data_IF_007325190970
#
_entry.id   IF_007325190970
#
_cell.length_a   1.000
_cell.length_b   1.000
_cell.length_c   1.000
_cell.angle_alpha   90.00
_cell.angle_beta   90.00
_cell.angle_gamma   90.00
#
_symmetry.space_group_name_H-M   'P 1'
#
loop_
_entity.id
_entity.type
_entity.pdbx_description
1 polymer ?
#
# COMPACT_ATOMS: atom_id res chain seq x y z
N UNK A 1 -22.55 12.35 -14.45
CA UNK A 1 -21.40 13.18 -14.21
C UNK A 1 -22.00 13.15 -12.44
N UNK A 2 -20.46 12.54 -12.34
CA UNK A 2 -21.00 12.27 -10.45
C UNK A 2 -19.74 13.70 -9.73
N UNK A 3 -20.20 14.67 -9.66
CA UNK A 3 -19.94 16.00 -9.23
C UNK A 3 -20.03 16.27 -8.18
N UNK A 4 -19.69 15.21 -6.76
CA UNK A 4 -19.61 14.98 -5.68
C UNK A 4 -18.41 14.26 -4.95
N UNK A 5 -17.25 14.20 -5.68
CA UNK A 5 -16.57 13.14 -5.24
C UNK A 5 -15.66 14.08 -4.26
N UNK A 6 -15.49 13.85 -2.76
CA UNK A 6 -14.79 14.78 -1.62
C UNK A 6 -12.89 14.64 -2.57
N UNK A 7 -12.68 16.47 -1.85
CA UNK A 7 -11.29 16.26 -2.47
C UNK A 7 -10.66 15.18 -2.24
N UNK A 8 -10.18 14.48 -0.99
CA UNK A 8 -9.43 13.33 -0.44
C UNK A 8 -9.69 12.10 -1.79
N UNK A 9 -10.77 11.47 -2.13
CA UNK A 9 -10.85 11.08 -3.31
C UNK A 9 -10.63 11.08 -4.47
N UNK A 10 -11.02 12.39 -5.22
CA UNK A 10 -10.81 13.44 -6.13
C UNK A 10 -8.70 13.44 -6.41
N UNK A 11 -7.74 14.01 -5.37
CA UNK A 11 -6.81 14.13 -5.70
C UNK A 11 -6.26 12.99 -5.33
N UNK A 12 -6.69 11.75 -5.12
CA UNK A 12 -6.12 10.66 -4.31
C UNK A 12 -4.62 10.81 -5.65
N UNK A 13 -3.05 10.79 -5.17
CA UNK A 13 -2.00 10.82 -6.03
C UNK A 13 -2.32 9.15 -6.99
N UNK A 14 -2.56 9.30 -8.25
CA UNK A 14 -2.89 8.37 -9.13
C UNK A 14 -1.25 7.88 -10.03
N UNK A 15 0.14 8.71 -9.64
CA UNK A 15 1.02 8.39 -9.92
C UNK A 15 1.82 8.52 -9.05
N UNK A 16 3.15 7.97 -9.41
CA UNK A 16 4.17 7.69 -8.61
C UNK A 16 4.63 9.04 -7.93
N UNK A 17 4.48 10.31 -9.44
CA UNK A 17 5.45 11.50 -9.05
C UNK A 17 4.49 12.52 -8.60
N UNK A 18 2.87 11.75 -8.61
CA UNK A 18 2.03 12.72 -7.27
C UNK A 18 2.21 12.89 -6.73
N UNK A 19 2.46 11.36 -5.67
CA UNK A 19 2.85 10.89 -4.32
C UNK A 19 3.48 11.69 -3.19
N UNK A 20 3.33 12.66 -2.79
CA UNK A 20 4.12 13.53 -1.64
C UNK A 20 4.84 12.87 -0.46
N UNK A 21 5.98 13.59 -0.68
CA UNK A 21 6.90 13.37 -0.23
C UNK A 21 7.61 12.01 -0.23
N UNK A 22 8.35 11.64 0.72
CA UNK A 22 9.09 10.22 0.81
C UNK A 22 10.10 9.82 -0.22
N UNK A 23 10.80 10.71 -0.90
CA UNK A 23 11.77 10.72 -1.99
C UNK A 23 12.72 8.95 -2.02
N UNK A 24 13.42 9.35 -1.02
CA UNK A 24 14.01 8.00 -0.73
C UNK A 24 13.04 6.78 -1.29
N UNK A 25 11.80 6.33 -0.62
CA UNK A 25 10.85 5.61 -0.76
C UNK A 25 10.36 5.38 -2.59
N UNK A 26 10.36 6.46 -2.88
CA UNK A 26 9.81 6.79 -4.01
C UNK A 26 10.80 5.90 -5.31
N UNK A 27 12.10 6.51 -4.88
CA UNK A 27 13.30 5.93 -5.79
C UNK A 27 13.10 4.72 -5.47
N UNK A 28 13.20 3.79 -4.20
CA UNK A 28 13.00 2.35 -4.47
C UNK A 28 11.96 1.52 -4.97
N UNK A 29 10.61 2.25 -4.77
CA UNK A 29 9.88 1.46 -5.93
C UNK A 29 10.00 1.72 -6.98
N UNK A 30 10.40 3.16 -7.72
CA UNK A 30 10.65 2.82 -9.23
C UNK A 30 11.65 2.06 -9.49
N UNK A 31 12.76 1.76 -8.51
CA UNK A 31 13.74 0.88 -9.10
C UNK A 31 12.93 -0.44 -9.25
N UNK A 32 11.83 -1.11 -8.25
CA UNK A 32 11.20 -2.17 -8.79
C UNK A 32 10.40 -2.29 -9.58
N UNK A 33 9.61 -1.45 -10.20
CA UNK A 33 9.16 -1.19 -11.21
C UNK A 33 10.03 -1.35 -12.33
N UNK A 34 10.92 -0.55 -12.40
CA UNK A 34 11.68 -0.15 -13.79
C UNK A 34 12.35 -1.98 -13.87
N UNK A 35 12.94 -2.26 -12.68
CA UNK A 35 13.24 -3.83 -13.04
C UNK A 35 12.25 -4.99 -12.95
N UNK A 36 10.92 -4.66 -12.87
CA UNK A 36 9.72 -5.58 -12.83
C UNK A 36 9.96 -6.72 -11.98
N UNK A 37 10.81 -5.91 -10.32
CA UNK A 37 10.90 -7.50 -9.81
C UNK A 37 10.42 -6.88 -8.20
N UNK A 38 9.34 -6.95 -8.04
CA UNK A 38 8.69 -6.63 -6.73
C UNK A 38 9.20 -7.87 -5.63
N UNK A 39 9.57 -6.85 -4.48
CA UNK A 39 9.29 -7.89 -3.31
C UNK A 39 8.18 -7.49 -2.55
N UNK A 40 8.02 -8.80 -1.37
CA UNK A 40 7.15 -8.49 -0.60
C UNK A 40 7.34 -7.32 0.29
N UNK A 41 6.64 -6.44 0.63
CA UNK A 41 6.57 -4.94 1.55
C UNK A 41 6.04 -4.88 2.54
N UNK A 42 6.38 -4.17 3.95
CA UNK A 42 5.76 -3.61 4.50
C UNK A 42 5.59 -2.24 5.09
N UNK A 43 5.02 -1.68 4.81
CA UNK A 43 4.83 -0.33 4.91
C UNK A 43 4.37 0.29 6.20
N UNK A 44 5.06 0.49 6.65
CA UNK A 44 4.34 1.48 8.59
C UNK A 44 4.54 3.04 8.38
N UNK A 45 3.84 3.27 9.42
CA UNK A 45 4.26 4.63 9.65
C UNK A 45 2.29 5.53 10.43
N UNK A 46 2.61 6.44 11.05
CA UNK A 46 1.28 7.13 11.59
C UNK A 46 0.18 7.05 10.20
N UNK A 47 -1.04 7.20 10.70
CA UNK A 47 -2.22 7.16 10.17
C UNK A 47 -2.18 8.49 9.64
N UNK A 48 -2.84 8.72 8.05
CA UNK A 48 -2.94 9.10 7.12
C UNK A 48 -1.71 9.98 6.66
N UNK A 49 -0.66 8.98 6.39
CA UNK A 49 0.53 8.81 5.63
C UNK A 49 0.66 8.83 4.14
N UNK A 50 -0.34 8.20 3.89
CA UNK A 50 -0.42 7.65 1.86
C UNK A 50 -0.10 5.78 2.26
N UNK A 51 0.46 5.11 3.02
CA UNK A 51 0.46 3.99 3.51
C UNK A 51 -0.33 3.29 1.94
N UNK A 52 -1.52 3.13 1.67
CA UNK A 52 -2.79 2.47 1.45
C UNK A 52 -2.81 3.18 -0.15
N UNK A 53 -2.26 4.64 -0.30
CA UNK A 53 -2.09 5.24 -1.20
C UNK A 53 -0.89 4.89 -2.47
N UNK A 54 0.19 4.82 -1.65
CA UNK A 54 1.41 3.79 -2.20
C UNK A 54 1.31 2.41 -2.36
N UNK A 55 0.36 1.65 -1.92
CA UNK A 55 0.38 0.23 -1.98
C UNK A 55 -0.31 -0.06 -3.89
N UNK A 56 -1.71 0.88 -3.73
CA UNK A 56 -2.33 1.12 -4.89
C UNK A 56 -1.34 1.11 -6.08
N UNK A 57 -0.77 2.07 -5.60
CA UNK A 57 0.25 3.23 -7.02
C UNK A 57 1.32 2.21 -7.74
N UNK A 58 2.01 0.85 -5.87
CA UNK A 58 2.94 0.19 -6.98
C UNK A 58 2.07 -1.14 -7.90
N UNK A 59 0.78 -1.65 -7.24
CA UNK A 59 0.20 -2.45 -7.97
C UNK A 59 -0.56 -2.07 -9.47
N UNK A 60 -0.48 -0.79 -9.40
CA UNK A 60 -0.17 0.07 -10.77
C UNK A 60 0.30 -0.02 -11.95
N UNK A 61 1.36 0.00 -11.24
CA UNK A 61 2.39 0.04 -11.97
C UNK A 61 3.22 -1.33 -12.58
N UNK A 62 1.93 -2.29 -12.01
CA UNK A 62 2.65 -3.82 -12.56
C UNK A 62 1.55 -4.67 -13.55
N UNK A 63 2.41 -5.17 -14.48
CA UNK A 63 0.87 -6.06 -15.01
C UNK A 63 0.85 -7.33 -14.20
N UNK A 64 -0.02 -7.19 -13.52
CA UNK A 64 -0.50 -8.01 -12.30
C UNK A 64 -1.81 -8.67 -12.30
N UNK A 65 -2.19 -9.99 -11.58
CA UNK A 65 -3.28 -9.86 -10.89
C UNK A 65 -3.48 -9.29 -9.18
N UNK A 66 -4.30 -8.74 -9.06
CA UNK A 66 -4.13 -8.64 -7.09
C UNK A 66 -5.38 -9.14 -6.55
N UNK A 67 -5.29 -9.09 -5.61
CA UNK A 67 -6.68 -8.85 -4.26
C UNK A 67 -6.43 -7.90 -3.20
N UNK A 68 -7.25 -6.83 -3.11
CA UNK A 68 -7.02 -5.74 -1.77
C UNK A 68 -8.08 -6.34 -0.83
N UNK A 69 -7.38 -6.55 0.49
CA UNK A 69 -8.12 -7.08 1.89
C UNK A 69 -7.58 -6.01 2.86
N UNK A 70 -8.79 -4.94 3.74
CA UNK A 70 -8.93 -4.54 4.50
C UNK A 70 -8.56 -5.55 5.68
N UNK A 71 -7.58 -5.68 6.84
CA UNK A 71 -7.66 -6.87 7.68
C UNK A 71 -8.11 -5.93 8.95
N UNK A 72 -8.72 -4.61 8.80
CA UNK A 72 -9.36 -3.75 9.90
C UNK A 72 -11.31 -4.34 9.81
N UNK A 73 -11.69 -4.78 8.36
CA UNK A 73 -12.63 -5.10 8.39
C UNK A 73 -12.95 -6.97 8.68
N UNK A 74 -11.83 -7.59 7.92
CA UNK A 74 -11.67 -9.08 8.07
C UNK A 74 -10.88 -9.41 9.11
N UNK A 75 -10.83 -9.55 10.31
CA UNK A 75 -9.98 -9.97 11.48
C UNK A 75 -9.59 -11.50 11.44
N UNK A 76 -10.03 -12.43 10.76
CA UNK A 76 -10.52 -13.91 11.30
C UNK A 76 -9.92 -14.56 10.31
N UNK A 77 -8.50 -15.90 10.95
CA UNK A 77 -7.73 -16.61 10.67
C UNK A 77 -8.28 -17.25 9.11
N UNK A 78 -9.56 -17.39 8.89
CA UNK A 78 -10.09 -18.55 8.09
C UNK A 78 -10.57 -17.53 6.63
N UNK A 79 -11.34 -16.50 7.43
CA UNK A 79 -11.37 -15.56 6.09
C UNK A 79 -9.89 -14.90 5.11
N UNK A 80 -9.17 -14.77 6.33
CA UNK A 80 -7.99 -14.10 5.38
C UNK A 80 -6.79 -15.43 4.56
N UNK A 81 -7.54 -16.51 5.35
CA UNK A 81 -6.09 -18.23 4.34
C UNK A 81 -7.02 -18.38 3.59
N UNK A 82 -8.09 -18.70 3.61
CA UNK A 82 -9.29 -19.06 2.35
C UNK A 82 -9.11 -17.82 0.99
N UNK A 83 -9.27 -16.91 1.66
CA UNK A 83 -9.10 -15.86 0.48
C UNK A 83 -7.89 -15.19 -0.15
N UNK A 84 -6.69 -15.57 0.50
CA UNK A 84 -5.55 -14.90 0.21
C UNK A 84 -4.58 -16.31 -0.61
N UNK A 85 -4.94 -17.14 0.39
CA UNK A 85 -4.81 -19.09 -0.79
C UNK A 85 -5.35 -18.79 -1.72
N UNK A 86 -6.84 -18.80 -1.70
CA UNK A 86 -7.17 -19.25 -2.70
C UNK A 86 -6.79 -18.37 -4.27
N UNK A 87 -6.78 -17.22 -3.74
CA UNK A 87 -6.48 -16.18 -4.41
C UNK A 87 -4.52 -16.39 -5.27
N UNK A 88 -3.89 -16.65 -4.48
CA UNK A 88 -2.40 -17.23 -4.37
C UNK A 88 -2.58 -18.50 -5.53
N UNK A 89 -3.45 -19.56 -4.95
CA UNK A 89 -2.94 -20.98 -5.46
C UNK A 89 -4.00 -20.39 -7.25
N UNK A 90 -4.73 -19.99 -7.27
CA UNK A 90 -5.61 -19.54 -8.69
C UNK A 90 -4.88 -19.44 -10.00
N UNK A 91 -5.20 -20.00 -11.26
CA UNK A 91 -4.85 -19.86 -12.11
C UNK A 91 -4.47 -18.45 -12.26
N UNK A 92 -3.56 -17.52 -13.37
CA UNK A 92 -3.16 -16.25 -13.81
C UNK A 92 -2.79 -16.39 -14.70
N UNK A 93 -2.67 -14.70 -15.89
CA UNK A 93 -2.59 -14.56 -17.44
C UNK A 93 -1.27 -14.07 -16.89
N UNK A 94 -1.29 -13.48 -15.96
CA UNK A 94 -0.27 -12.03 -15.41
C UNK A 94 1.00 -12.70 -15.18
N UNK A 95 2.03 -12.08 -15.28
CA UNK A 95 3.35 -12.71 -14.91
C UNK A 95 3.23 -13.02 -13.40
N UNK A 96 2.68 -11.85 -12.48
CA UNK A 96 2.92 -11.80 -11.14
C UNK A 96 1.34 -11.68 -10.43
N UNK A 97 0.71 -12.33 -9.30
CA UNK A 97 -0.03 -11.83 -8.31
C UNK A 97 0.43 -11.18 -7.26
N UNK A 98 -0.54 -10.20 -7.13
CA UNK A 98 0.37 -9.01 -5.67
C UNK A 98 -1.24 -9.51 -4.78
N UNK A 99 -0.93 -9.53 -3.15
CA UNK A 99 -2.03 -9.24 -2.36
C UNK A 99 -1.42 -7.95 -1.70
N UNK A 100 -2.65 -7.18 -1.61
CA UNK A 100 -2.44 -5.98 -0.71
C UNK A 100 -3.55 -6.37 0.38
N UNK A 101 -2.67 -6.39 1.93
CA UNK A 101 -3.44 -6.61 3.27
C UNK A 101 -3.13 -5.23 3.60
N UNK A 102 -4.31 -4.45 3.97
CA UNK A 102 -3.97 -3.21 4.24
C UNK A 102 -4.75 -3.57 5.78
N UNK A 103 -3.91 -2.58 6.84
CA UNK A 103 -4.44 -2.57 8.04
C UNK A 103 -3.80 -3.81 8.83
N UNK A 104 -2.71 -4.26 8.07
CA UNK A 104 -2.18 -6.02 8.90
C UNK A 104 -1.89 -5.95 10.30
N UNK A 105 -1.67 -4.75 11.14
CA UNK A 105 -1.92 -4.72 12.75
C UNK A 105 -2.95 -4.91 13.10
N UNK A 106 -4.04 -5.10 12.62
CA UNK A 106 -5.40 -5.18 13.36
C UNK A 106 -5.77 -7.42 13.07
N UNK A 107 -5.24 -7.78 12.36
CA UNK A 107 -4.73 -9.48 12.35
C UNK A 107 -4.18 -10.34 13.56
N UNK A 108 -5.56 -11.10 13.86
CA UNK A 108 -4.68 -11.80 14.93
C UNK A 108 -3.40 -12.36 14.71
N UNK A 109 -2.34 -12.84 16.06
CA UNK A 109 -1.07 -13.55 15.66
C UNK A 109 -1.58 -14.84 14.72
N UNK A 110 -2.39 -15.74 15.30
CA UNK A 110 -3.37 -16.75 14.05
C UNK A 110 -3.06 -16.61 12.59
N UNK A 111 -3.71 -15.41 12.89
CA UNK A 111 -3.32 -14.97 11.01
C UNK A 111 -2.37 -14.79 10.25
N UNK A 112 -1.51 -13.91 10.68
CA UNK A 112 -0.12 -13.62 11.00
C UNK A 112 0.66 -14.49 10.41
N UNK A 113 0.54 -15.95 11.70
CA UNK A 113 0.97 -17.11 11.32
C UNK A 113 1.32 -17.84 10.21
N UNK A 114 -0.18 -17.56 10.18
CA UNK A 114 -1.14 -18.66 8.69
C UNK A 114 -0.79 -17.49 7.26
N UNK A 115 -0.06 -16.20 7.38
CA UNK A 115 0.26 -15.53 6.10
C UNK A 115 1.66 -15.86 5.80
N UNK A 116 2.09 -16.23 6.96
CA UNK A 116 3.48 -16.17 6.94
C UNK A 116 3.96 -17.58 5.99
N UNK A 117 3.23 -18.37 6.26
CA UNK A 117 3.12 -19.72 5.77
C UNK A 117 3.09 -19.98 4.30
N UNK A 118 1.96 -19.02 4.31
CA UNK A 118 1.11 -19.00 2.48
C UNK A 118 1.92 -17.89 1.59
N UNK A 119 2.73 -16.53 2.58
CA UNK A 119 3.93 -16.17 1.58
C UNK A 119 5.03 -16.99 1.43
N UNK A 120 5.65 -17.83 2.08
CA UNK A 120 6.48 -18.97 1.84
C UNK A 120 6.35 -19.99 0.62
N UNK A 121 5.05 -20.03 0.52
CA UNK A 121 4.72 -21.03 -0.57
C UNK A 121 4.58 -20.79 -1.67
N UNK A 122 3.63 -19.71 -1.64
CA UNK A 122 3.61 -19.03 -3.19
C UNK A 122 4.80 -18.00 -3.55
N UNK A 123 5.73 -17.70 -2.90
CA UNK A 123 6.92 -16.87 -2.96
C UNK A 123 7.56 -16.44 -4.73
N UNK A 124 6.92 -17.67 -5.24
CA UNK A 124 7.54 -17.44 -6.65
C UNK A 124 6.54 -16.71 -7.81
N UNK A 125 5.33 -17.00 -7.69
CA UNK A 125 4.24 -16.46 -7.75
C UNK A 125 3.38 -14.93 -7.34
N UNK A 126 3.63 -14.97 -6.38
CA UNK A 126 3.44 -14.14 -5.44
C UNK A 126 3.42 -12.94 -4.60
N UNK A 127 3.30 -11.73 -4.50
CA UNK A 127 3.73 -10.48 -4.10
C UNK A 127 3.26 -10.37 -2.75
N UNK A 128 3.49 -9.74 -1.48
CA UNK A 128 2.35 -9.45 -0.50
C UNK A 128 2.81 -7.52 -0.60
N UNK A 129 2.16 -7.00 -0.37
CA UNK A 129 2.22 -5.73 0.33
C UNK A 129 0.87 -5.17 1.48
N UNK A 130 1.91 -5.71 2.75
CA UNK A 130 1.24 -4.97 4.05
C UNK A 130 1.21 -3.47 4.42
N UNK A 131 0.05 -2.96 5.13
CA UNK A 131 0.28 -1.70 5.69
C UNK A 131 0.25 -1.82 7.14
N UNK A 132 0.94 -1.23 7.48
CA UNK A 132 0.26 -1.21 9.52
C UNK A 132 0.99 0.47 9.87
N UNK A 133 -0.07 0.62 11.20
CA UNK A 133 0.36 1.49 11.64
C UNK A 133 1.19 1.56 12.90
N UNK A 134 1.14 0.17 13.02
CA UNK A 134 2.34 -0.11 15.04
C UNK A 134 2.89 -1.14 13.90
N UNK A 135 4.50 -1.41 13.39
CA UNK A 135 4.92 -2.52 13.53
C UNK A 135 5.44 -3.64 14.29
N UNK A 136 5.03 -2.75 15.62
CA UNK A 136 5.14 -3.75 16.65
C UNK A 136 3.91 -4.95 16.85
N UNK A 137 3.13 -4.66 16.41
CA UNK A 137 1.95 -5.59 16.68
C UNK A 137 1.94 -6.17 15.12
N UNK A 138 2.99 -6.60 14.39
CA UNK A 138 3.33 -7.76 13.19
C UNK A 138 4.71 -8.47 13.92
N UNK A 139 4.42 -9.61 13.57
CA UNK A 139 5.16 -10.85 14.39
C UNK A 139 6.69 -10.82 13.64
N UNK A 140 7.43 -10.93 14.15
CA UNK A 140 9.04 -11.23 13.87
C UNK A 140 8.99 -12.13 12.71
N UNK A 141 8.71 -13.28 12.53
CA UNK A 141 8.90 -13.93 11.62
C UNK A 141 7.91 -13.79 10.39
N UNK A 142 6.83 -12.68 10.44
CA UNK A 142 6.21 -11.72 8.74
C UNK A 142 7.27 -10.98 8.76
N UNK A 143 7.62 -9.94 9.37
CA UNK A 143 8.66 -8.88 9.35
C UNK A 143 9.57 -9.40 8.23
N UNK A 144 10.42 -10.46 9.11
CA UNK A 144 11.66 -10.69 8.54
C UNK A 144 11.25 -11.49 6.87
N UNK A 145 9.91 -11.31 6.45
CA UNK A 145 10.28 -12.11 5.32
C UNK A 145 9.17 -10.62 4.33
N UNK A 146 9.36 -9.78 4.86
CA UNK A 146 9.23 -8.72 3.84
C UNK A 146 10.22 -7.31 4.11
N UNK A 147 10.21 -7.00 3.29
CA UNK A 147 11.40 -5.68 2.94
C UNK A 147 10.44 -4.08 3.95
N UNK A 148 10.92 -3.86 5.15
CA UNK A 148 9.98 -3.33 6.16
C UNK A 148 10.60 -1.77 5.56
N UNK A 149 9.40 -0.41 5.45
CA UNK A 149 9.92 0.64 4.85
C UNK A 149 8.69 1.52 5.60
N UNK A 150 9.35 2.43 6.32
CA UNK A 150 8.98 3.40 6.84
C UNK A 150 8.65 4.60 5.88
N UNK A 151 7.09 4.85 6.34
CA UNK A 151 6.47 6.12 5.86
C UNK A 151 6.53 7.35 6.84
N UNK A 152 7.05 8.18 6.37
CA UNK A 152 7.25 9.69 6.87
C UNK A 152 6.23 10.26 6.47
N UNK A 153 5.08 11.28 7.48
CA UNK A 153 4.80 12.54 6.92
C UNK A 153 5.07 13.37 6.14
N UNK A 154 4.89 13.89 4.89
CA UNK A 154 5.40 14.88 4.15
C UNK A 154 5.72 16.11 4.82
N UNK A 155 6.61 17.09 4.80
CA UNK A 155 6.45 18.48 5.70
C UNK A 155 5.19 19.35 5.20
N UNK A 156 5.16 20.37 5.79
CA UNK A 156 4.62 21.53 5.70
C UNK A 156 4.18 21.92 4.81
N UNK A 157 5.75 22.13 4.04
CA UNK A 157 5.97 22.73 2.79
C UNK A 157 5.54 21.75 1.90
N UNK A 158 5.70 20.20 1.61
CA UNK A 158 5.40 19.64 0.42
C UNK A 158 3.82 19.60 0.52
N UNK A 159 3.06 20.01 2.00
CA UNK A 159 2.17 19.78 2.03
C UNK A 159 1.39 21.08 1.09
N UNK A 160 1.78 22.07 1.65
CA UNK A 160 1.50 23.77 1.15
C UNK A 160 1.23 23.93 -0.40
N UNK A 161 2.71 23.06 -1.27
CA UNK A 161 3.12 22.79 -2.35
C UNK A 161 1.65 22.24 -3.29
N UNK A 162 1.53 21.25 -2.41
CA UNK A 162 0.53 20.63 -3.14
C UNK A 162 -0.79 20.83 -2.89
N UNK A 163 -1.42 21.59 -1.97
CA UNK A 163 -2.60 21.79 -1.44
C UNK A 163 -2.93 23.20 -2.65
N UNK A 164 -1.79 23.84 -2.53
CA UNK A 164 -1.83 24.82 -3.73
C UNK A 164 -2.28 24.64 -5.11
N UNK A 165 -1.62 23.89 -5.36
CA UNK A 165 -1.52 23.01 -6.95
C UNK A 165 -3.70 22.60 -6.79
N UNK A 166 -4.00 21.93 -5.86
CA UNK A 166 -5.44 21.66 -5.71
C UNK A 166 -6.14 22.98 -5.52
N UNK A 167 -5.53 24.12 -5.37
CA UNK A 167 -6.93 25.04 -4.95
C UNK A 167 -6.80 26.12 -6.41
N UNK A 168 -5.38 25.78 -7.18
CA UNK A 168 -5.26 26.09 -8.53
C UNK A 168 -6.30 25.96 -8.97
N UNK A 169 -6.37 24.50 -9.22
CA UNK A 169 -6.87 23.14 -10.07
C UNK A 169 -8.73 23.67 -10.04
N UNK A 170 -8.73 24.14 -9.06
CA UNK A 170 -10.43 24.56 -8.23
C UNK A 170 -10.48 25.92 -8.40
N UNK A 171 -9.63 26.84 -8.81
CA UNK A 171 -9.98 27.85 -8.91
C UNK A 171 -10.52 28.48 -7.66
N UNK A 172 -9.75 28.14 -6.39
CA UNK A 172 -10.02 28.75 -5.19
C UNK A 172 -9.41 29.71 -4.95
N UNK A 173 -8.89 30.96 -4.70
CA UNK A 173 -8.49 32.23 -4.03
C UNK A 173 -7.92 31.57 -2.61
N UNK A 174 -6.95 31.82 -2.27
CA UNK A 174 -5.99 31.81 -1.18
C UNK A 174 -4.74 32.01 -0.83
N UNK A 175 -4.79 32.83 0.46
CA UNK A 175 -3.41 33.58 0.65
C UNK A 175 -2.27 32.29 1.33
N UNK A 176 -0.89 32.42 0.73
CA UNK A 176 0.33 31.03 0.75
C UNK A 176 1.01 31.23 2.26
N UNK A 177 0.05 33.03 3.16
CA UNK A 177 -0.05 32.95 4.34
C UNK A 177 -0.67 31.77 5.70
N UNK A 178 -2.11 31.60 5.23
CA UNK A 178 -2.78 30.86 5.92
C UNK A 178 -2.74 29.27 6.28
#
# INVERSE_FOLDING_TARGET
MKENSLFVEKYRSKTLDEYVGNEQLKQIVAKYIANNDLQNLLLYGTPGTGKTTLAKLIVNNFDCDYLYINASDERGIDTIRDKVQGFASSASFKPIKIVILDEADFLTIQAQASLRNIIETYSRTTRFILTCNYLERIIDPLQSRCQVLKITPPSKKEVAQHVSVILDTEYIEYNIED
#
